data_IF_278966078798
#
_entry.id   IF_278966078798
#
_cell.length_a   1.000
_cell.length_b   1.000
_cell.length_c   1.000
_cell.angle_alpha   90.00
_cell.angle_beta   90.00
_cell.angle_gamma   90.00
#
_symmetry.space_group_name_H-M   'P 1'
#
loop_
_entity.id
_entity.type
_entity.pdbx_description
1 polymer ?
#
# COMPACT_ATOMS: atom_id res chain seq x y z
N UNK A 1 -33.94 43.76 21.67
CA UNK A 1 -34.12 43.60 20.57
C UNK A 1 -33.86 41.87 19.79
N UNK A 2 -34.71 41.01 20.03
CA UNK A 2 -34.04 39.76 19.89
C UNK A 2 -33.50 39.32 17.90
N UNK A 3 -32.36 39.00 18.07
CA UNK A 3 -31.97 38.13 16.80
C UNK A 3 -32.09 36.85 16.17
N UNK A 4 -33.23 36.67 15.98
CA UNK A 4 -33.49 34.61 15.57
C UNK A 4 -32.84 34.80 14.82
N UNK A 5 -31.81 33.32 15.15
CA UNK A 5 -30.98 32.16 13.98
C UNK A 5 -32.26 31.66 13.00
N UNK A 6 -32.42 31.92 11.58
CA UNK A 6 -32.73 31.01 11.09
C UNK A 6 -32.03 29.81 10.30
N UNK A 7 -32.71 28.25 11.46
CA UNK A 7 -31.85 27.39 10.88
C UNK A 7 -32.62 26.71 9.76
N UNK A 8 -31.98 26.23 8.60
CA UNK A 8 -33.03 26.19 7.25
C UNK A 8 -32.53 24.67 7.21
N UNK A 9 -33.53 24.16 7.70
CA UNK A 9 -34.05 22.31 7.41
C UNK A 9 -33.92 21.63 6.23
N UNK A 10 -32.87 21.47 5.71
CA UNK A 10 -33.13 20.59 4.39
C UNK A 10 -33.80 19.18 4.65
N UNK A 11 -34.93 18.87 4.06
CA UNK A 11 -35.74 17.83 3.71
C UNK A 11 -35.01 16.66 3.00
N UNK A 12 -33.98 15.52 3.56
CA UNK A 12 -33.84 14.97 2.50
C UNK A 12 -35.09 13.85 2.41
N UNK A 13 -35.34 13.72 0.53
CA UNK A 13 -36.37 13.32 -0.07
C UNK A 13 -35.68 11.70 -0.01
N UNK A 14 -36.54 10.66 0.52
CA UNK A 14 -35.81 8.98 0.33
C UNK A 14 -37.05 8.13 -0.21
N UNK A 15 -36.21 8.29 -1.56
CA UNK A 15 -36.79 7.37 -2.54
C UNK A 15 -36.77 6.03 -2.35
N UNK A 16 -37.86 5.66 -1.39
CA UNK A 16 -38.07 4.18 -1.44
C UNK A 16 -38.60 3.59 -2.64
N UNK A 17 -37.54 3.00 -4.08
CA UNK A 17 -38.25 2.01 -4.77
C UNK A 17 -38.82 0.97 -4.11
N UNK A 18 -39.95 0.68 -4.02
CA UNK A 18 -40.41 -0.45 -4.08
C UNK A 18 -40.34 -1.87 -5.56
N UNK A 19 -39.55 -2.59 -5.42
CA UNK A 19 -39.43 -3.98 -6.75
C UNK A 19 -40.93 -4.70 -6.58
N UNK A 20 -41.53 -4.21 -7.13
CA UNK A 20 -42.89 -4.85 -7.71
C UNK A 20 -42.12 -6.27 -8.53
N UNK A 21 -42.53 -7.40 -7.86
CA UNK A 21 -42.20 -9.02 -8.31
C UNK A 21 -43.79 -8.75 -8.73
N UNK A 22 -43.69 -9.32 -10.24
CA UNK A 22 -44.69 -9.84 -10.71
C UNK A 22 -44.32 -11.13 -10.96
N UNK A 23 -45.48 -11.36 -10.18
CA UNK A 23 -45.33 -13.25 -9.96
C UNK A 23 -46.60 -13.35 -11.32
N UNK A 24 -45.79 -14.61 -11.92
CA UNK A 24 -46.48 -14.79 -13.60
C UNK A 24 -45.66 -16.27 -14.15
N UNK A 25 -46.01 -17.33 -14.06
CA UNK A 25 -45.71 -18.57 -14.97
C UNK A 25 -45.47 -19.92 -14.35
N UNK A 26 -46.18 -20.87 -13.63
CA UNK A 26 -45.53 -22.24 -13.65
C UNK A 26 -44.64 -22.82 -14.98
N UNK A 27 -43.99 -23.00 -14.92
CA UNK A 27 -43.17 -23.86 -15.81
C UNK A 27 -41.82 -24.85 -15.16
N UNK A 28 -42.42 -26.03 -15.22
CA UNK A 28 -41.61 -27.04 -14.30
C UNK A 28 -40.17 -27.54 -15.03
N UNK A 29 -38.71 -26.77 -15.07
CA UNK A 29 -37.89 -27.30 -15.25
C UNK A 29 -37.05 -26.87 -13.90
N UNK A 30 -36.74 -28.31 -13.32
CA UNK A 30 -35.75 -28.66 -12.41
C UNK A 30 -34.48 -27.84 -12.68
N UNK A 31 -33.37 -27.96 -13.97
CA UNK A 31 -32.09 -27.68 -14.27
C UNK A 31 -31.78 -26.22 -13.95
N UNK A 32 -32.70 -24.94 -14.37
CA UNK A 32 -32.61 -23.49 -14.26
C UNK A 32 -32.48 -23.02 -12.70
N UNK A 33 -33.05 -24.10 -11.42
CA UNK A 33 -32.69 -23.27 -10.18
C UNK A 33 -31.59 -23.86 -9.53
N UNK A 34 -31.31 -25.30 -10.04
CA UNK A 34 -29.96 -26.14 -10.36
C UNK A 34 -28.77 -24.93 -10.20
N UNK A 35 -28.79 -24.17 -11.54
CA UNK A 35 -27.61 -23.47 -12.05
C UNK A 35 -27.53 -22.29 -11.08
N UNK A 36 -28.69 -21.76 -10.83
CA UNK A 36 -28.63 -20.04 -10.56
C UNK A 36 -28.40 -20.55 -8.75
N UNK A 37 -28.24 -21.60 -8.29
CA UNK A 37 -28.51 -21.29 -6.50
C UNK A 37 -26.89 -21.85 -6.89
N UNK A 38 -25.91 -22.93 -8.04
CA UNK A 38 -24.61 -22.77 -8.20
C UNK A 38 -23.86 -21.64 -8.54
N UNK A 39 -24.83 -20.95 -9.17
CA UNK A 39 -23.53 -19.53 -9.74
C UNK A 39 -23.85 -18.24 -8.04
N UNK A 40 -25.14 -18.28 -7.68
CA UNK A 40 -24.87 -17.69 -6.50
C UNK A 40 -24.25 -18.26 -4.85
N UNK A 41 -23.70 -19.86 -5.36
CA UNK A 41 -22.93 -19.66 -4.11
C UNK A 41 -21.41 -19.65 -4.90
N UNK A 42 -21.14 -20.35 -5.61
CA UNK A 42 -19.92 -19.50 -6.62
C UNK A 42 -19.64 -17.81 -6.27
N UNK A 43 -20.55 -16.93 -6.33
CA UNK A 43 -20.17 -15.89 -6.51
C UNK A 43 -20.06 -15.48 -4.87
N UNK A 44 -20.60 -16.35 -3.98
CA UNK A 44 -20.72 -16.15 -2.62
C UNK A 44 -19.06 -16.62 -2.24
N UNK A 45 -18.94 -17.51 -2.85
CA UNK A 45 -17.34 -18.16 -2.17
C UNK A 45 -16.32 -17.70 -2.88
N UNK A 46 -16.31 -16.92 -4.14
CA UNK A 46 -15.97 -15.85 -4.26
C UNK A 46 -15.77 -14.58 -4.04
N UNK A 47 -16.85 -14.11 -3.28
CA UNK A 47 -16.86 -12.81 -1.92
C UNK A 47 -16.41 -13.31 -0.71
N UNK A 48 -16.31 -14.66 -0.50
CA UNK A 48 -15.66 -15.41 0.75
C UNK A 48 -14.31 -15.82 0.52
N UNK A 49 -13.79 -15.99 -0.37
CA UNK A 49 -12.45 -15.76 -0.57
C UNK A 49 -11.57 -14.55 -0.62
N UNK A 50 -12.53 -13.47 -0.45
CA UNK A 50 -11.76 -12.23 0.31
C UNK A 50 -12.41 -12.31 1.40
N UNK A 51 -11.06 -12.90 2.19
CA UNK A 51 -10.41 -12.67 3.26
C UNK A 51 -10.67 -11.09 3.59
N UNK A 52 -11.19 -10.64 3.92
CA UNK A 52 -11.25 -8.66 4.33
C UNK A 52 -9.82 -8.82 4.49
N UNK A 53 -9.62 -8.30 3.61
CA UNK A 53 -7.97 -7.53 3.23
C UNK A 53 -8.12 -6.16 4.27
N UNK A 54 -7.90 -6.06 5.73
CA UNK A 54 -7.95 -5.21 6.45
C UNK A 54 -6.77 -4.31 5.66
N UNK A 55 -7.89 -2.79 5.25
CA UNK A 55 -7.10 -2.47 4.18
C UNK A 55 -5.85 -2.05 4.81
N UNK A 56 -4.87 -1.87 4.52
CA UNK A 56 -3.44 -1.47 5.02
C UNK A 56 -3.41 -0.32 4.94
N UNK A 57 -2.90 0.23 6.08
CA UNK A 57 -2.37 1.84 5.56
C UNK A 57 -1.23 1.94 5.24
N UNK A 58 -1.24 1.99 4.04
CA UNK A 58 -0.41 2.37 2.85
C UNK A 58 0.27 4.10 2.85
N UNK A 59 -0.10 4.41 3.86
CA UNK A 59 0.60 6.24 4.25
C UNK A 59 1.81 5.98 4.42
N UNK A 60 3.14 6.55 4.75
CA UNK A 60 4.09 6.49 5.11
C UNK A 60 4.86 7.88 5.26
N UNK A 61 4.78 8.15 6.58
CA UNK A 61 5.59 9.52 6.86
C UNK A 61 6.83 8.97 6.87
N UNK A 62 7.54 10.11 5.80
CA UNK A 62 8.99 9.82 5.65
C UNK A 62 9.64 10.85 6.29
N UNK A 63 10.66 10.74 7.34
CA UNK A 63 11.84 11.83 8.17
C UNK A 63 12.92 12.17 7.00
N UNK A 64 12.84 13.43 7.44
CA UNK A 64 14.45 14.24 6.43
C UNK A 64 15.39 13.77 7.25
N UNK A 65 16.30 12.83 6.81
CA UNK A 65 17.61 12.13 7.62
C UNK A 65 19.10 12.97 6.83
N UNK A 66 18.75 13.86 6.02
CA UNK A 66 19.86 14.20 5.25
C UNK A 66 20.26 13.81 3.89
N UNK A 67 21.48 13.81 3.48
CA UNK A 67 22.05 13.06 2.16
C UNK A 67 22.86 12.22 2.55
N UNK A 68 23.05 10.79 2.97
CA UNK A 68 23.75 10.39 3.65
C UNK A 68 25.21 9.67 2.73
N UNK A 69 25.53 10.65 1.39
CA UNK A 69 27.10 10.82 0.80
C UNK A 69 27.39 11.90 1.08
N UNK A 70 26.26 13.14 1.52
CA UNK A 70 27.17 14.19 2.33
C UNK A 70 27.39 14.10 3.85
N UNK A 71 26.65 13.10 4.11
CA UNK A 71 26.83 12.97 5.98
C UNK A 71 28.15 12.12 5.97
N UNK A 72 28.75 10.81 5.09
CA UNK A 72 29.70 9.99 4.87
C UNK A 72 30.87 10.96 4.63
N UNK A 73 30.53 12.00 4.02
CA UNK A 73 32.19 13.18 3.89
C UNK A 73 32.24 13.73 5.04
N UNK A 74 31.14 14.23 5.30
CA UNK A 74 31.19 15.31 6.45
C UNK A 74 31.77 14.20 7.93
N UNK A 75 31.37 13.02 8.07
CA UNK A 75 31.83 12.55 9.27
C UNK A 75 33.36 11.48 8.74
N UNK A 76 33.66 12.10 7.41
CA UNK A 76 34.81 11.24 6.93
C UNK A 76 35.11 9.43 7.31
N UNK A 77 33.83 8.98 6.90
CA UNK A 77 33.52 7.67 6.76
C UNK A 77 34.17 7.15 5.58
N UNK A 78 34.57 6.02 5.16
CA UNK A 78 34.38 5.04 4.06
C UNK A 78 33.63 4.98 3.50
N UNK A 79 32.46 4.37 3.98
CA UNK A 79 31.11 3.79 3.33
C UNK A 79 29.95 4.80 4.09
N UNK A 80 29.29 4.84 2.80
CA UNK A 80 27.71 5.79 3.71
C UNK A 80 26.51 4.53 4.30
N UNK A 81 25.90 5.70 5.39
CA UNK A 81 24.86 4.48 5.98
C UNK A 81 23.62 4.29 5.04
N UNK A 82 23.07 3.30 5.72
CA UNK A 82 21.59 2.97 4.80
C UNK A 82 20.88 4.28 4.59
N UNK A 83 20.05 4.71 3.83
CA UNK A 83 19.38 5.52 3.14
C UNK A 83 17.76 5.08 3.33
N UNK A 84 17.23 3.47 3.38
CA UNK A 84 16.17 3.30 3.49
C UNK A 84 15.21 3.26 4.37
N UNK A 85 14.11 4.37 4.72
CA UNK A 85 13.16 4.06 5.16
C UNK A 85 12.01 2.69 4.57
N UNK A 86 11.83 1.70 5.47
CA UNK A 86 11.29 0.86 4.48
C UNK A 86 9.74 0.52 4.69
N UNK A 87 9.12 0.41 3.66
CA UNK A 87 7.86 0.03 3.96
C UNK A 87 7.08 -1.09 4.11
N UNK A 88 7.43 -2.06 4.44
CA UNK A 88 7.00 -3.34 4.33
C UNK A 88 6.22 -3.99 3.57
N UNK A 89 6.46 -3.63 1.75
CA UNK A 89 5.96 -4.06 0.41
C UNK A 89 7.23 -4.21 -0.48
N UNK A 90 6.60 -5.37 -0.68
CA UNK A 90 7.51 -6.01 -1.84
C UNK A 90 6.68 -5.98 -3.62
N UNK A 91 7.36 -5.22 -4.34
CA UNK A 91 6.99 -5.13 -5.68
C UNK A 91 7.69 -6.48 -6.50
N UNK A 92 6.87 -7.16 -7.14
CA UNK A 92 7.32 -8.12 -8.10
C UNK A 92 8.08 -7.63 -9.45
N UNK A 93 8.71 -8.17 -10.45
CA UNK A 93 9.38 -8.01 -11.64
C UNK A 93 8.17 -7.37 -12.87
N UNK A 94 9.09 -6.04 -12.52
CA UNK A 94 7.79 -5.28 -13.78
C UNK A 94 6.39 -4.77 -12.78
N UNK A 95 6.34 -5.09 -11.79
CA UNK A 95 4.52 -4.34 -11.31
C UNK A 95 5.13 -3.12 -11.54
N UNK A 96 3.88 -2.35 -12.04
CA UNK A 96 3.75 -1.13 -11.65
C UNK A 96 3.33 -0.57 -10.45
N UNK A 97 4.13 0.62 -9.84
CA UNK A 97 3.78 0.88 -8.34
C UNK A 97 3.19 2.66 -8.48
N UNK A 98 1.89 3.16 -7.92
CA UNK A 98 1.78 4.24 -8.13
C UNK A 98 1.73 4.84 -6.84
N UNK A 99 2.33 6.11 -6.57
CA UNK A 99 2.80 6.14 -5.45
C UNK A 99 2.24 8.26 -5.45
N UNK A 100 1.69 8.51 -4.83
CA UNK A 100 1.69 9.79 -4.64
C UNK A 100 2.40 10.50 -3.07
N UNK A 101 2.77 11.72 -3.92
CA UNK A 101 3.97 12.17 -3.00
C UNK A 101 3.41 13.68 -2.47
N UNK A 102 3.20 13.94 -1.34
CA UNK A 102 2.21 15.32 -0.42
C UNK A 102 3.68 16.46 -0.60
N UNK A 103 3.41 17.69 -0.81
CA UNK A 103 4.00 18.63 -0.28
C UNK A 103 4.77 19.13 -1.79
N UNK A 104 6.21 19.25 -1.56
CA UNK A 104 6.43 20.40 -2.54
C UNK A 104 7.87 19.98 -2.83
N UNK A 105 8.17 19.06 -2.18
CA UNK A 105 9.61 18.92 -2.42
C UNK A 105 9.86 17.44 -3.23
N UNK A 106 10.79 16.95 -3.43
CA UNK A 106 11.19 15.73 -4.28
C UNK A 106 11.76 14.82 -3.36
N UNK A 107 11.20 13.35 -3.26
CA UNK A 107 11.77 12.45 -2.74
C UNK A 107 12.30 11.28 -3.18
N UNK A 108 13.41 10.23 -2.56
CA UNK A 108 13.97 9.00 -3.74
C UNK A 108 12.97 7.98 -3.05
N UNK A 109 13.03 6.83 -3.95
CA UNK A 109 12.35 5.59 -3.86
C UNK A 109 13.33 4.57 -4.25
N UNK A 110 13.48 3.60 -3.81
CA UNK A 110 14.28 2.67 -3.96
C UNK A 110 13.37 1.10 -4.45
N UNK A 111 13.41 0.83 -5.27
CA UNK A 111 12.97 -0.52 -5.38
C UNK A 111 14.18 -1.82 -5.17
N UNK A 112 14.52 -2.63 -4.27
CA UNK A 112 15.26 -3.23 -4.02
C UNK A 112 15.96 -3.36 -2.99
N UNK A 113 17.02 -4.06 -2.15
CA UNK A 113 17.67 -4.56 -1.28
C UNK A 113 19.07 -4.04 -1.54
N UNK A 114 20.18 -3.88 -1.27
CA UNK A 114 21.54 -3.90 -1.29
C UNK A 114 22.06 -4.98 -0.62
N UNK A 115 22.54 -6.18 -1.54
CA UNK A 115 23.29 -7.15 -0.54
C UNK A 115 22.16 -8.45 -0.32
N UNK A 116 20.95 -7.89 -1.11
CA UNK A 116 20.34 -9.13 -0.62
C UNK A 116 19.46 -9.08 -2.40
N UNK A 117 18.96 -8.30 -2.84
CA UNK A 117 18.42 -8.36 -4.32
C UNK A 117 19.56 -8.60 -5.42
N UNK A 118 20.90 -8.40 -4.65
CA UNK A 118 21.99 -7.91 -5.58
C UNK A 118 23.41 -7.89 -4.66
N UNK A 119 24.19 -8.83 -5.37
CA UNK A 119 25.77 -8.48 -4.59
C UNK A 119 26.03 -6.96 -4.60
N UNK A 120 27.17 -6.80 -4.02
CA UNK A 120 27.42 -5.94 -3.73
C UNK A 120 28.94 -4.81 -5.10
N UNK A 121 28.59 -5.61 -6.04
CA UNK A 121 28.98 -5.25 -7.17
C UNK A 121 28.30 -4.80 -8.32
N UNK A 122 26.78 -5.22 -7.84
CA UNK A 122 25.35 -5.27 -8.84
C UNK A 122 24.25 -4.55 -8.42
N UNK A 123 24.89 -3.41 -8.07
CA UNK A 123 24.32 -1.83 -7.14
C UNK A 123 23.19 -1.28 -8.61
N UNK A 124 23.80 -1.65 -9.79
CA UNK A 124 22.93 -1.24 -10.65
C UNK A 124 21.56 -2.17 -10.93
N UNK A 125 20.85 -3.46 -10.05
CA UNK A 125 20.25 -4.29 -9.96
C UNK A 125 19.46 -3.53 -9.02
N UNK A 126 19.41 -2.54 -8.05
CA UNK A 126 18.62 -1.93 -7.25
C UNK A 126 18.33 -0.47 -7.95
N UNK A 127 17.13 -0.20 -8.23
CA UNK A 127 16.42 0.73 -9.01
C UNK A 127 15.76 1.93 -7.36
N UNK A 128 17.01 3.73 -8.22
CA UNK A 128 15.93 4.17 -7.83
C UNK A 128 15.10 5.28 -8.13
N UNK A 129 14.28 5.83 -7.88
CA UNK A 129 13.51 7.14 -8.59
C UNK A 129 13.47 8.02 -7.50
N UNK A 130 13.61 9.17 -8.59
CA UNK A 130 13.60 10.21 -7.88
C UNK A 130 11.89 11.10 -8.39
N UNK A 131 10.96 10.83 -7.05
CA UNK A 131 9.45 10.93 -7.00
C UNK A 131 9.59 13.08 -6.95
N UNK A 132 8.63 13.35 -8.17
CA UNK A 132 8.01 14.70 -7.90
C UNK A 132 6.84 14.45 -6.96
N UNK A 133 6.13 16.10 -6.23
CA UNK A 133 5.51 16.12 -5.67
C UNK A 133 3.83 15.74 -6.98
N UNK A 134 3.04 14.74 -6.36
CA UNK A 134 1.92 14.43 -7.42
C UNK A 134 2.29 13.00 -7.25
N UNK A 135 1.06 12.30 -8.20
CA UNK A 135 1.23 11.46 -8.51
C UNK A 135 2.57 10.67 -9.64
N UNK A 136 2.83 9.70 -8.97
CA UNK A 136 3.82 9.11 -9.76
C UNK A 136 3.77 7.54 -10.37
N UNK A 137 4.02 7.06 -10.94
CA UNK A 137 4.19 5.23 -11.63
C UNK A 137 5.65 5.06 -11.83
N UNK A 138 6.29 4.39 -10.82
CA UNK A 138 6.93 3.51 -11.55
C UNK A 138 7.27 2.18 -11.37
N UNK A 139 8.07 1.08 -12.28
CA UNK A 139 8.54 -0.33 -11.83
C UNK A 139 9.79 -0.62 -11.98
N UNK A 140 10.15 -1.37 -11.78
CA UNK A 140 11.63 -2.20 -11.68
C UNK A 140 11.54 -3.55 -12.27
N UNK A 141 12.77 -3.42 -13.06
CA UNK A 141 12.71 -4.59 -13.58
C UNK A 141 13.06 -6.08 -12.84
N UNK A 142 13.11 -5.91 -12.05
CA UNK A 142 14.15 -7.07 -10.34
C UNK A 142 12.93 -7.29 -10.05
N UNK A 143 12.20 -6.17 -9.37
CA UNK A 143 11.54 -5.66 -8.34
C UNK A 143 12.38 -5.80 -7.03
N UNK A 144 12.07 -6.40 -5.87
CA UNK A 144 12.68 -5.97 -4.37
C UNK A 144 11.35 -4.79 -3.53
N UNK A 145 12.15 -4.69 -2.41
CA UNK A 145 11.71 -4.57 -1.37
C UNK A 145 11.55 -2.67 -1.54
N UNK A 146 10.05 -2.07 -1.42
CA UNK A 146 10.13 -1.13 -1.37
C UNK A 146 11.05 0.28 -0.63
N UNK A 147 11.39 1.50 -0.40
CA UNK A 147 12.15 1.92 0.55
C UNK A 147 11.91 3.75 0.19
N UNK A 148 11.32 4.03 1.01
CA UNK A 148 11.51 5.44 0.83
C UNK A 148 13.05 6.10 1.13
N UNK A 149 13.53 7.63 0.70
CA UNK A 149 14.27 8.05 1.42
C UNK A 149 14.31 9.57 1.14
N UNK A 150 14.24 10.54 2.27
CA UNK A 150 13.80 11.56 2.50
C UNK A 150 15.51 12.97 2.61
N UNK A 151 16.46 13.55 1.59
CA UNK A 151 16.90 13.43 1.57
C UNK A 151 17.19 14.90 2.80
N UNK A 152 16.14 15.67 2.59
CA UNK A 152 16.20 16.87 3.86
C UNK A 152 16.79 16.66 4.75
N UNK A 153 16.68 17.70 5.13
CA UNK A 153 17.61 18.07 6.78
C UNK A 153 16.91 18.23 7.89
N UNK A 154 16.32 17.34 8.12
CA UNK A 154 14.82 17.55 8.74
C UNK A 154 13.10 17.56 7.94
N UNK A 155 11.92 17.51 8.97
CA UNK A 155 10.98 17.86 8.42
C UNK A 155 10.69 16.19 8.39
N UNK A 156 9.17 15.89 7.32
CA UNK A 156 8.68 14.94 7.32
C UNK A 156 7.98 15.10 5.53
N UNK A 157 8.09 14.00 4.97
CA UNK A 157 7.56 14.11 3.84
C UNK A 157 6.03 12.72 3.51
N UNK A 158 4.96 13.14 3.70
CA UNK A 158 3.72 12.10 3.59
C UNK A 158 4.03 11.68 2.39
N UNK A 159 4.22 10.31 2.20
CA UNK A 159 3.95 9.53 0.60
C UNK A 159 2.80 8.60 1.27
N UNK A 160 1.80 8.18 0.27
CA UNK A 160 1.02 7.12 -0.41
C UNK A 160 1.22 6.44 -1.22
N UNK A 161 1.65 5.25 -1.32
CA UNK A 161 1.19 3.91 -2.42
C UNK A 161 -0.12 3.46 -2.24
N UNK A 162 -0.55 3.63 -3.58
CA UNK A 162 -2.25 3.88 -3.99
C UNK A 162 -2.14 2.47 -4.92
N UNK A 163 -1.14 2.06 -5.35
CA UNK A 163 -1.21 0.69 -6.37
C UNK A 163 -0.31 0.07 -6.57
N UNK A 164 0.00 -1.55 -6.35
CA UNK A 164 0.78 -2.05 -6.57
C UNK A 164 1.62 -2.66 -5.20
N UNK A 165 2.32 -3.27 -5.09
CA UNK A 165 3.30 -3.90 -3.97
C UNK A 165 2.19 -4.91 -2.96
N UNK A 166 2.80 -5.90 -2.89
CA UNK A 166 2.47 -6.84 -1.65
C UNK A 166 3.10 -6.81 -0.64
N UNK A 167 2.23 -6.83 0.80
CA UNK A 167 2.86 -7.01 2.14
C UNK A 167 3.85 -8.17 2.07
N UNK A 168 4.80 -7.79 2.71
CA UNK A 168 5.80 -8.92 3.75
C UNK A 168 5.64 -8.77 5.08
N UNK A 169 6.43 -9.09 5.68
CA UNK A 169 6.54 -8.95 7.44
C UNK A 169 7.69 -8.23 7.68
N UNK A 170 7.49 -7.18 8.61
CA UNK A 170 8.07 -6.06 8.67
C UNK A 170 7.63 -5.67 10.30
N UNK A 171 9.05 -5.56 11.40
CA UNK A 171 8.79 -5.60 12.57
C UNK A 171 9.24 -3.86 12.59
N UNK A 172 8.56 -3.42 13.24
CA UNK A 172 9.35 -2.02 13.92
C UNK A 172 9.40 -1.86 15.42
N UNK A 173 10.47 -1.94 15.79
CA UNK A 173 10.92 -1.57 17.48
C UNK A 173 9.91 -0.34 18.21
N UNK A 174 9.54 -0.60 19.59
CA UNK A 174 8.77 0.07 19.64
C UNK A 174 7.63 0.40 18.99
N UNK A 175 6.96 -0.31 17.77
CA UNK A 175 5.59 -0.14 17.41
C UNK A 175 5.11 -1.44 17.31
N UNK A 176 5.38 -2.47 16.94
CA UNK A 176 4.84 -4.22 17.07
C UNK A 176 5.86 -5.07 18.61
N UNK A 177 4.60 -5.59 19.01
CA UNK A 177 4.89 -6.52 19.84
C UNK A 177 5.68 -7.74 19.08
N UNK A 178 6.06 -8.86 19.98
CA UNK A 178 6.10 -10.01 19.58
C UNK A 178 5.30 -11.13 19.36
N UNK A 179 3.99 -10.58 19.51
CA UNK A 179 2.88 -11.64 18.75
C UNK A 179 2.33 -11.02 17.79
N UNK A 180 2.49 -9.33 17.40
CA UNK A 180 2.48 -9.09 15.83
C UNK A 180 3.58 -9.73 15.12
N UNK A 181 4.62 -10.10 15.54
CA UNK A 181 5.64 -10.53 14.68
C UNK A 181 5.43 -11.90 14.02
N UNK A 182 4.68 -12.51 15.50
CA UNK A 182 4.22 -14.10 14.82
C UNK A 182 3.11 -14.18 13.95
N UNK A 183 2.32 -13.14 14.01
CA UNK A 183 1.19 -13.16 13.64
C UNK A 183 1.52 -12.89 11.69
N UNK A 184 2.48 -11.60 11.19
CA UNK A 184 3.35 -11.33 10.21
C UNK A 184 3.97 -12.70 9.73
N UNK A 185 4.81 -13.31 10.32
CA UNK A 185 5.19 -14.36 9.92
C UNK A 185 4.11 -15.86 9.76
N UNK A 186 3.51 -16.20 10.04
CA UNK A 186 2.35 -16.73 9.87
C UNK A 186 1.26 -16.31 9.02
N UNK A 187 1.17 -15.74 8.78
CA UNK A 187 0.19 -14.54 7.70
C UNK A 187 0.67 -14.76 6.08
N UNK A 188 1.69 -14.38 6.01
CA UNK A 188 2.86 -14.49 5.25
C UNK A 188 4.62 -15.37 5.22
N UNK A 189 3.51 -16.50 4.85
CA UNK A 189 5.07 -17.73 5.51
C UNK A 189 5.88 -18.32 4.42
N UNK A 190 5.39 -17.04 3.19
CA UNK A 190 6.69 -17.33 1.85
C UNK A 190 6.61 -16.02 1.28
N UNK A 191 6.90 -15.10 2.39
CA UNK A 191 7.31 -13.66 1.90
C UNK A 191 8.65 -13.40 1.34
N UNK A 192 8.94 -12.53 0.31
CA UNK A 192 10.16 -12.25 -0.47
C UNK A 192 11.40 -12.28 0.53
N UNK A 193 10.78 -11.31 1.56
CA UNK A 193 11.94 -11.14 3.23
C UNK A 193 10.86 -10.55 4.46
N UNK A 194 11.76 -10.91 5.51
CA UNK A 194 11.28 -10.60 6.52
C UNK A 194 12.34 -9.11 7.00
N UNK A 195 11.48 -7.92 7.24
CA UNK A 195 12.60 -6.90 7.95
C UNK A 195 11.95 -6.66 9.36
#
# INVERSE_FOLDING_TARGET
>A
MGNKSKYKTKRILVATATLTIIASGMASSSDVFAEETQQQKNLSTSLQSEKSVKSENRTFTVPGKGDVEVLKQQERKSMAFSPYEPTGLYAKPNEQITINVEGNQDIQVYIGTYSYDASWREDSKIKSFTLKPGINTIQSPNGGLIYFYNKQQGGTIRTIITTGGTTTPFFELGKHTKQDLINMLDQYPNAHAVE
#
